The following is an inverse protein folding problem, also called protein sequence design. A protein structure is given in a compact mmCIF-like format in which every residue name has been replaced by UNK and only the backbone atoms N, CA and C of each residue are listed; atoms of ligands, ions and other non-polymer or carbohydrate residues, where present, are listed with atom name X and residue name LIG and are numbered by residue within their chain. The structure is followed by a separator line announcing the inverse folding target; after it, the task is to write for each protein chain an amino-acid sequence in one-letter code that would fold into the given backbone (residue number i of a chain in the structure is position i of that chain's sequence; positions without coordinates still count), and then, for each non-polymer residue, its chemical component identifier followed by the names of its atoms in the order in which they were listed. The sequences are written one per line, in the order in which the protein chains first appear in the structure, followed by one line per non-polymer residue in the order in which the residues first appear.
data_IF_020431001386
#
_entry.id   IF_020431001386
#
_cell.length_a   1.000
_cell.length_b   1.000
_cell.length_c   1.000
_cell.angle_alpha   90.00
_cell.angle_beta   90.00
_cell.angle_gamma   90.00
#
_symmetry.space_group_name_H-M   'P 1'
#
loop_
_entity.id
_entity.type
_entity.pdbx_description
1 polymer ?
#
# COMPACT_ATOMS: atom_id res chain seq x y z
N UNK A 1 10.52 5.67 -24.55
CA UNK A 1 10.02 5.70 -23.24
C UNK A 1 10.09 6.73 -22.49
N UNK A 2 10.55 8.26 -22.74
CA UNK A 2 11.86 8.99 -22.06
C UNK A 2 11.17 10.13 -21.40
N UNK A 3 10.06 10.97 -22.54
CA UNK A 3 9.01 12.13 -22.51
C UNK A 3 7.94 12.18 -21.53
N UNK A 4 7.09 11.19 -21.57
CA UNK A 4 6.22 10.94 -20.39
C UNK A 4 6.72 11.21 -19.13
N UNK A 5 8.03 10.65 -18.98
CA UNK A 5 8.23 10.40 -16.89
C UNK A 5 8.63 11.70 -16.64
N UNK A 6 9.48 12.64 -17.25
CA UNK A 6 9.73 14.16 -17.27
C UNK A 6 8.71 14.98 -17.08
N UNK A 7 7.70 14.38 -18.07
CA UNK A 7 6.63 15.80 -17.65
C UNK A 7 5.78 15.39 -16.45
N UNK A 8 5.49 13.78 -16.09
CA UNK A 8 4.89 13.45 -15.01
C UNK A 8 5.71 13.87 -13.53
N UNK A 9 7.06 13.87 -13.28
CA UNK A 9 7.82 14.74 -12.33
C UNK A 9 7.91 15.81 -11.99
N UNK A 10 7.89 16.39 -13.24
CA UNK A 10 7.41 18.01 -13.28
C UNK A 10 6.09 18.89 -12.10
N UNK A 11 5.08 17.87 -12.93
CA UNK A 11 3.81 18.06 -12.28
C UNK A 11 3.56 17.79 -10.87
N UNK A 12 4.31 16.99 -10.67
CA UNK A 12 4.48 16.87 -9.31
C UNK A 12 4.78 17.58 -8.49
N UNK A 13 6.23 18.25 -8.71
CA UNK A 13 7.02 18.83 -8.15
C UNK A 13 6.31 20.36 -7.99
N UNK A 14 5.86 20.77 -9.37
CA UNK A 14 4.45 21.62 -9.10
C UNK A 14 3.38 21.85 -8.16
N UNK A 15 2.86 20.56 -8.19
CA UNK A 15 2.01 20.33 -7.54
C UNK A 15 2.06 19.97 -6.17
N UNK A 16 3.34 19.98 -5.57
CA UNK A 16 3.96 19.98 -4.73
C UNK A 16 4.32 21.42 -3.75
N UNK A 17 4.44 22.34 -4.65
CA UNK A 17 4.29 23.97 -4.06
C UNK A 17 3.39 24.54 -4.51
N UNK A 18 2.13 23.65 -4.34
CA UNK A 18 0.93 24.06 -4.37
C UNK A 18 0.32 24.93 -5.89
N UNK A 19 0.54 24.35 -6.95
CA UNK A 19 0.28 24.63 -8.85
C UNK A 19 -1.07 23.94 -8.87
N UNK A 20 -2.47 24.37 -8.38
CA UNK A 20 -3.66 23.90 -8.50
C UNK A 20 -3.58 23.38 -10.12
N UNK A 21 -3.21 24.34 -11.04
CA UNK A 21 -3.22 23.25 -12.41
C UNK A 21 -2.45 22.11 -12.63
N UNK A 22 -1.39 22.22 -12.32
CA UNK A 22 -0.17 20.99 -12.57
C UNK A 22 -1.12 19.39 -11.82
N UNK A 23 -1.76 20.13 -10.07
CA UNK A 23 -2.14 19.16 -9.65
C UNK A 23 -3.60 18.57 -10.41
N UNK A 24 -4.54 19.08 -11.05
CA UNK A 24 -5.43 18.98 -11.98
C UNK A 24 -5.07 17.97 -13.29
N UNK A 25 -4.00 18.37 -13.68
CA UNK A 25 -3.52 17.60 -14.59
C UNK A 25 -2.64 16.19 -14.35
N UNK A 26 -1.81 16.82 -13.21
CA UNK A 26 -1.64 15.30 -12.52
C UNK A 26 -2.55 14.32 -12.32
N UNK A 27 -3.57 14.36 -11.76
CA UNK A 27 -4.87 13.81 -11.12
C UNK A 27 -5.25 13.07 -12.52
N UNK A 28 -5.36 14.04 -13.67
CA UNK A 28 -5.66 13.47 -14.89
C UNK A 28 -5.47 12.36 -15.77
N UNK A 29 -3.87 12.63 -15.62
CA UNK A 29 -2.86 11.80 -15.79
C UNK A 29 -2.87 10.23 -15.09
N UNK A 30 -2.98 10.49 -13.91
CA UNK A 30 -2.95 9.66 -13.05
C UNK A 30 -3.82 8.37 -13.06
N UNK A 31 -5.22 8.96 -13.03
CA UNK A 31 -6.76 8.34 -12.86
C UNK A 31 -7.07 7.15 -13.80
N UNK A 32 -6.25 6.96 -14.89
CA UNK A 32 -6.40 5.93 -15.71
C UNK A 32 -5.87 4.73 -15.14
N UNK A 33 -4.11 5.08 -14.74
CA UNK A 33 -3.77 3.85 -13.80
C UNK A 33 -3.86 3.76 -12.53
N UNK A 34 -4.65 4.83 -11.81
CA UNK A 34 -5.33 4.71 -10.88
C UNK A 34 -6.20 3.28 -10.93
N UNK A 35 -7.33 3.73 -11.87
CA UNK A 35 -8.93 2.80 -12.05
C UNK A 35 -8.41 1.16 -12.51
N UNK A 36 -7.03 1.25 -13.54
CA UNK A 36 -6.45 -0.21 -13.79
C UNK A 36 -5.77 -0.94 -12.81
N UNK A 37 -5.26 -0.02 -11.55
CA UNK A 37 -4.75 -0.96 -10.34
C UNK A 37 -5.87 -1.40 -9.30
N UNK A 38 -6.87 -0.24 -9.08
CA UNK A 38 -7.75 -0.85 -8.72
C UNK A 38 -8.69 -1.79 -8.85
N UNK A 39 -9.35 -2.28 -10.40
CA UNK A 39 -9.89 -3.19 -10.90
C UNK A 39 -9.21 -4.92 -10.46
N UNK A 40 -7.96 -4.79 -10.58
CA UNK A 40 -7.39 -5.64 -9.83
C UNK A 40 -7.41 -6.09 -8.25
N UNK A 41 -7.74 -5.39 -7.60
CA UNK A 41 -7.36 -5.21 -6.15
C UNK A 41 -8.68 -4.80 -5.63
N UNK A 42 -9.47 -4.16 -5.89
CA UNK A 42 -10.80 -4.00 -5.16
C UNK A 42 -12.28 -4.57 -5.83
N UNK A 43 -13.29 -4.98 -5.40
CA UNK A 43 -14.29 -5.45 -6.02
C UNK A 43 -14.72 -5.02 -7.25
N UNK A 44 -15.52 -4.88 -8.01
CA UNK A 44 -15.91 -4.47 -9.07
C UNK A 44 -16.82 -3.73 -8.81
N UNK A 45 -17.26 -3.38 -7.67
CA UNK A 45 -18.62 -2.58 -7.16
C UNK A 45 -18.07 -1.15 -6.30
N UNK A 46 -16.88 -1.31 -6.05
CA UNK A 46 -16.16 -0.54 -5.00
C UNK A 46 -14.67 0.13 -6.36
N UNK A 47 -13.99 0.42 -7.11
CA UNK A 47 -13.45 0.42 -8.32
C UNK A 47 -13.60 2.08 -8.40
N UNK A 48 -14.43 2.45 -8.63
CA UNK A 48 -14.83 4.05 -8.75
C UNK A 48 -14.75 4.66 -7.45
N UNK A 49 -15.48 3.93 -6.52
CA UNK A 49 -15.18 4.69 -5.30
C UNK A 49 -13.93 4.78 -4.77
N UNK A 50 -12.71 3.81 -5.07
CA UNK A 50 -11.91 3.70 -3.76
C UNK A 50 -11.00 4.68 -5.37
N UNK A 51 -11.21 4.51 -6.24
CA UNK A 51 -10.25 5.69 -7.21
C UNK A 51 -10.51 7.16 -6.49
N UNK A 52 -12.11 7.42 -6.69
CA UNK A 52 -12.18 9.10 -6.55
C UNK A 52 -11.23 9.26 -4.95
N UNK A 53 -11.59 8.12 -3.88
CA UNK A 53 -11.11 8.41 -2.28
C UNK A 53 -9.70 8.45 -2.64
N UNK A 54 -8.76 7.77 -3.41
CA UNK A 54 -7.16 7.83 -3.50
C UNK A 54 -6.90 9.39 -4.24
N UNK A 55 -7.80 9.67 -4.99
CA UNK A 55 -7.50 10.78 -5.91
C UNK A 55 -7.45 12.33 -5.09
N UNK A 56 -8.86 12.16 -4.39
CA UNK A 56 -8.97 13.33 -2.99
C UNK A 56 -7.50 12.88 -2.08
N UNK A 57 -7.21 11.66 -1.62
CA UNK A 57 -5.98 11.32 -0.55
C UNK A 57 -4.87 12.38 -1.39
N UNK A 58 -4.56 12.01 -2.55
CA UNK A 58 -3.37 12.75 -3.17
C UNK A 58 -3.61 14.21 -3.31
N UNK A 59 -4.64 14.88 -3.55
CA UNK A 59 -5.07 16.25 -3.51
C UNK A 59 -4.52 16.88 -1.86
N UNK A 60 -4.39 16.38 -1.26
CA UNK A 60 -4.35 16.55 0.41
C UNK A 60 -2.78 16.31 1.13
N UNK A 61 -2.34 15.59 0.28
CA UNK A 61 -1.22 14.57 0.86
C UNK A 61 0.05 14.88 -0.21
N UNK A 62 0.15 15.10 -1.08
CA UNK A 62 1.22 15.38 -2.85
C UNK A 62 2.02 15.92 -2.13
N UNK A 63 1.81 17.23 -1.65
CA UNK A 63 2.87 18.01 -0.87
C UNK A 63 3.78 17.20 0.26
N UNK A 64 3.35 16.52 0.98
CA UNK A 64 4.05 16.14 1.53
C UNK A 64 5.10 14.78 1.54
N UNK A 65 5.09 14.64 0.27
CA UNK A 65 5.97 13.84 -0.27
C UNK A 65 7.24 14.10 -0.61
N UNK A 66 8.18 13.37 0.09
CA UNK A 66 9.94 13.90 -0.06
C UNK A 66 10.37 13.50 -1.17
N UNK A 67 10.09 12.73 -2.53
CA UNK A 67 10.56 12.22 -3.71
C UNK A 67 10.06 11.94 -4.46
N UNK A 68 9.49 12.89 -6.17
CA UNK A 68 8.73 12.64 -6.80
C UNK A 68 8.32 11.53 -7.52
N UNK A 69 10.27 10.58 -7.57
CA UNK A 69 10.31 9.41 -7.89
C UNK A 69 9.52 8.26 -6.90
N UNK A 70 8.94 8.92 -5.55
CA UNK A 70 8.12 7.69 -4.80
C UNK A 70 7.02 7.75 -5.21
N UNK A 71 6.25 8.92 -6.07
CA UNK A 71 4.39 8.90 -5.80
C UNK A 71 4.06 7.54 -6.63
N UNK A 72 4.46 6.84 -7.66
CA UNK A 72 3.83 5.74 -8.35
C UNK A 72 3.62 4.78 -6.84
N UNK A 73 4.91 4.34 -6.18
CA UNK A 73 4.42 3.56 -5.30
C UNK A 73 3.36 4.18 -4.21
N UNK A 74 3.66 5.48 -3.81
CA UNK A 74 2.52 5.93 -3.06
C UNK A 74 1.20 5.66 -3.56
N UNK A 75 1.14 6.23 -4.89
CA UNK A 75 -0.23 5.80 -5.15
C UNK A 75 -0.74 4.24 -5.27
N UNK A 76 -0.08 3.83 -5.47
CA UNK A 76 -0.44 2.52 -5.28
C UNK A 76 -0.99 1.71 -4.09
N UNK A 77 -0.18 1.83 -3.05
CA UNK A 77 -0.26 2.33 -1.44
C UNK A 77 -1.83 2.74 -1.18
N UNK A 78 -2.30 4.16 -1.74
CA UNK A 78 -3.52 4.83 -1.54
C UNK A 78 -4.26 3.56 -1.71
N UNK A 79 -4.21 3.68 -3.11
CA UNK A 79 -5.86 2.85 -3.73
C UNK A 79 -5.76 1.23 -3.02
N UNK A 80 -4.67 0.66 -2.52
CA UNK A 80 -4.45 -0.69 -2.33
C UNK A 80 -5.55 -0.61 -0.86
N UNK A 81 -5.09 0.33 0.04
CA UNK A 81 -5.73 0.55 1.15
C UNK A 81 -7.26 0.86 1.21
N UNK A 82 -7.26 2.28 0.26
CA UNK A 82 -9.19 2.01 -0.24
C UNK A 82 -9.92 1.11 -0.80
N UNK A 83 -9.12 0.46 -1.56
CA UNK A 83 -9.58 -0.84 -1.69
C UNK A 83 -10.55 -2.66 -0.61
N UNK A 84 -9.31 -1.81 0.01
CA UNK A 84 -9.49 -2.74 1.31
C UNK A 84 -10.46 -2.74 2.29
N UNK A 85 -10.62 -1.05 2.64
CA UNK A 85 -11.25 -0.24 3.90
C UNK A 85 -12.15 -0.51 3.03
N UNK A 86 -12.62 -0.13 1.71
CA UNK A 86 -14.06 -0.42 1.11
C UNK A 86 -14.78 -2.04 1.37
N UNK A 87 -13.65 -2.95 0.78
CA UNK A 87 -14.09 -4.36 0.96
C UNK A 87 -14.70 -4.28 2.54
N UNK A 88 -13.56 -3.90 3.48
CA UNK A 88 -14.02 -4.28 5.03
C UNK A 88 -15.52 -3.60 5.14
N UNK A 89 -16.05 -2.92 4.62
CA UNK A 89 -16.75 -2.08 4.83
C UNK A 89 -18.52 -3.13 4.25
N UNK A 90 -18.16 -3.96 3.37
CA UNK A 90 -18.84 -4.58 2.74
C UNK A 90 -19.09 -6.25 3.78
N UNK A 91 -17.73 -6.35 4.48
CA UNK A 91 -17.68 -7.68 5.46
C UNK A 91 -17.69 -7.76 6.45
N UNK A 92 -18.53 -6.27 6.96
CA UNK A 92 -19.17 -5.89 8.47
C UNK A 92 -20.50 -7.01 8.41
N UNK A 93 -20.67 -7.54 7.19
CA UNK A 93 -21.48 -8.46 6.71
C UNK A 93 -21.05 -9.69 6.30
N UNK A 94 -21.14 -10.55 7.27
CA UNK A 94 -20.64 -11.95 7.11
C UNK A 94 -19.47 -12.48 6.95
N UNK A 95 -18.78 -13.37 7.77
CA UNK A 95 -17.73 -14.08 7.76
C UNK A 95 -17.80 -14.99 5.68
N UNK A 96 -16.48 -15.13 5.25
CA UNK A 96 -16.28 -15.87 4.55
C UNK A 96 -16.00 -17.11 4.35
N UNK A 97 -16.58 -17.99 3.91
CA UNK A 97 -16.27 -20.10 3.68
C UNK A 97 -14.77 -19.77 3.30
N UNK A 98 -14.26 -20.83 4.46
CA UNK A 98 -12.76 -21.18 4.17
C UNK A 98 -12.09 -21.59 2.75
N UNK A 99 -12.93 -22.22 2.10
CA UNK A 99 -13.01 -23.40 0.79
C UNK A 99 -13.19 -21.98 -0.10
N UNK A 100 -13.45 -21.12 0.02
CA UNK A 100 -12.89 -19.94 -1.31
C UNK A 100 -11.90 -18.96 -1.07
N UNK A 101 -11.53 -19.10 -0.05
CA UNK A 101 -10.33 -17.98 0.54
C UNK A 101 -8.93 -19.18 -0.23
N UNK A 102 -8.94 -20.27 -0.11
CA UNK A 102 -7.91 -21.35 -0.72
C UNK A 102 -7.63 -21.02 -2.16
N UNK A 103 -9.26 -21.10 -2.82
CA UNK A 103 -8.91 -21.36 -4.32
C UNK A 103 -8.53 -19.93 -4.88
N UNK A 104 -8.58 -18.48 -4.30
CA UNK A 104 -8.03 -17.39 -4.30
C UNK A 104 -6.97 -17.38 -4.54
N UNK A 105 -6.34 -18.21 -4.02
CA UNK A 105 -4.78 -18.09 -3.29
C UNK A 105 -4.26 -19.10 -4.12
N UNK A 106 -5.08 -19.72 -5.14
CA UNK A 106 -4.36 -20.72 -6.14
C UNK A 106 -3.87 -20.55 -7.41
N UNK A 107 -3.76 -18.97 -7.69
CA UNK A 107 -3.08 -18.25 -8.82
C UNK A 107 -1.38 -18.50 -9.10
N UNK A 108 -1.19 -19.68 -9.93
CA UNK A 108 0.33 -20.42 -9.65
C UNK A 108 1.33 -19.82 -9.90
N UNK A 109 1.72 -19.14 -9.71
CA UNK A 109 2.94 -18.08 -9.65
C UNK A 109 3.40 -17.91 -8.22
N UNK A 110 2.14 -17.75 -7.17
CA UNK A 110 2.28 -17.31 -6.16
C UNK A 110 2.32 -18.07 -5.17
N UNK A 111 2.18 -19.59 -5.24
CA UNK A 111 2.08 -20.61 -4.17
C UNK A 111 3.50 -20.16 -3.21
N UNK A 112 4.50 -20.85 -4.42
CA UNK A 112 5.82 -20.52 -3.56
C UNK A 112 6.28 -19.74 -2.84
N UNK A 113 6.18 -18.00 -3.21
CA UNK A 113 6.27 -17.29 -2.74
C UNK A 113 5.52 -16.78 -1.69
N UNK A 114 4.39 -17.61 -1.76
CA UNK A 114 3.52 -17.50 -0.42
C UNK A 114 3.68 -18.35 0.73
N UNK A 115 4.31 -19.36 0.66
CA UNK A 115 4.72 -20.76 0.97
C UNK A 115 6.65 -19.81 1.63
N UNK A 116 7.30 -19.08 1.60
CA UNK A 116 8.32 -18.99 1.43
C UNK A 116 8.29 -17.97 2.47
N UNK A 117 7.17 -16.80 2.33
CA UNK A 117 6.97 -15.42 3.30
C UNK A 117 6.23 -15.97 3.96
N UNK A 118 5.46 -17.55 4.50
CA UNK A 118 4.87 -17.81 5.60
C UNK A 118 6.61 -18.05 6.30
N UNK A 119 7.20 -18.47 5.86
CA UNK A 119 8.22 -19.02 6.91
C UNK A 119 9.36 -18.32 6.98
N UNK A 120 9.02 -17.18 6.55
CA UNK A 120 9.64 -16.39 6.91
C UNK A 120 9.07 -15.03 7.75
N UNK A 121 7.96 -15.26 7.97
CA UNK A 121 7.37 -14.62 8.96
C UNK A 121 7.29 -15.47 10.39
N UNK A 122 7.39 -16.57 9.91
CA UNK A 122 7.58 -17.39 11.12
C UNK A 122 9.10 -17.48 12.31
N UNK A 123 9.70 -17.27 10.84
CA UNK A 123 11.27 -17.09 11.63
C UNK A 123 12.03 -15.60 12.25
N UNK A 124 10.54 -14.82 11.95
CA UNK A 124 10.73 -13.42 12.53
C UNK A 124 11.18 -13.05 14.39
N UNK A 125 11.37 -12.48 14.63
CA UNK A 125 11.49 -12.33 16.08
C UNK A 125 9.75 -11.60 16.65
N UNK A 126 9.35 -11.86 17.36
CA UNK A 126 7.68 -11.43 17.71
C UNK A 126 8.03 -10.01 17.48
N UNK A 127 8.55 -9.25 18.07
CA UNK A 127 8.90 -7.67 18.53
C UNK A 127 8.42 -7.08 16.96
N UNK A 128 9.24 -7.81 15.92
CA UNK A 128 9.31 -7.49 14.11
C UNK A 128 7.98 -8.03 13.57
N UNK A 129 7.32 -9.07 14.07
CA UNK A 129 6.03 -9.67 13.46
C UNK A 129 4.94 -8.94 14.22
N UNK A 130 5.26 -7.82 15.20
CA UNK A 130 3.84 -7.35 15.49
C UNK A 130 4.06 -5.85 14.95
N UNK A 131 4.95 -5.52 14.25
CA UNK A 131 4.67 -3.88 13.89
C UNK A 131 4.55 -4.15 12.56
N UNK A 132 5.07 -5.58 12.22
CA UNK A 132 4.49 -5.46 10.33
C UNK A 132 3.06 -6.38 10.48
N UNK A 133 2.65 -6.91 11.44
CA UNK A 133 1.04 -7.15 11.55
C UNK A 133 0.11 -5.89 11.68
N UNK A 134 0.64 -5.23 12.40
CA UNK A 134 0.23 -3.69 13.18
C UNK A 134 -0.29 -2.90 11.68
N UNK A 135 1.43 -3.01 10.95
CA UNK A 135 1.24 -1.98 9.72
C UNK A 135 0.52 -2.78 8.75
N UNK A 136 0.78 -3.45 8.21
CA UNK A 136 0.31 -4.62 6.43
C UNK A 136 -1.01 -5.28 6.59
N UNK A 137 -1.44 -5.92 8.02
CA UNK A 137 -2.45 -6.61 8.08
C UNK A 137 -3.66 -5.62 8.83
N UNK A 138 -3.18 -5.07 9.88
CA UNK A 138 -4.18 -3.94 10.25
C UNK A 138 -4.11 -2.71 10.26
N UNK A 139 -3.07 -2.13 9.18
CA UNK A 139 -3.16 -0.95 8.25
C UNK A 139 -3.07 0.48 9.31
N UNK A 140 -2.58 0.41 10.60
CA UNK A 140 -2.21 1.05 11.15
C UNK A 140 -1.17 2.05 10.76
N UNK A 141 -1.13 3.86 11.16
CA UNK A 141 -0.69 4.33 10.50
C UNK A 141 0.39 4.08 11.38
N UNK A 142 2.12 5.25 11.46
CA UNK A 142 3.05 5.13 12.65
C UNK A 142 2.76 5.68 13.67
N UNK A 143 1.79 6.75 13.78
CA UNK A 143 1.18 7.55 15.02
C UNK A 143 0.39 6.79 15.69
N UNK A 144 -0.44 5.61 15.07
CA UNK A 144 -1.41 4.80 15.31
C UNK A 144 -0.56 3.94 16.36
N UNK A 145 0.29 3.13 15.78
CA UNK A 145 0.98 2.08 16.21
C UNK A 145 1.92 2.35 17.18
N UNK A 146 2.52 3.45 16.98
CA UNK A 146 3.20 4.63 18.40
C UNK A 146 2.04 4.76 19.66
N UNK A 147 1.18 5.29 19.19
CA UNK A 147 0.18 5.23 20.59
C UNK A 147 -0.25 3.57 20.72
N UNK A 148 -0.45 2.84 20.12
CA UNK A 148 -0.82 1.44 20.30
C UNK A 148 0.00 0.55 20.98
N UNK A 149 1.34 0.63 20.88
CA UNK A 149 2.77 -0.03 21.10
C UNK A 149 2.93 0.57 22.46
N UNK A 150 2.55 2.05 22.80
CA UNK A 150 3.15 2.99 23.63
C UNK A 150 4.61 3.20 23.34
N UNK A 151 5.00 3.42 22.33
CA UNK A 151 6.52 3.82 21.91
C UNK A 151 7.00 5.27 20.92
N UNK A 152 7.96 5.54 21.11
CA UNK A 152 7.85 6.71 19.90
C UNK A 152 7.92 6.14 18.45
N UNK A 153 7.43 7.15 17.49
CA UNK A 153 7.08 6.96 15.99
C UNK A 153 8.42 6.51 15.76
N UNK A 154 9.96 7.17 16.00
CA UNK A 154 11.45 6.72 15.27
C UNK A 154 11.29 5.59 15.92
N UNK A 155 11.04 4.66 17.12
CA UNK A 155 11.25 3.47 17.31
C UNK A 155 10.19 2.62 16.62
N UNK A 156 9.20 2.63 15.76
CA UNK A 156 8.35 2.11 15.47
C UNK A 156 9.11 2.34 13.91
N UNK A 157 8.74 3.32 13.52
CA UNK A 157 9.71 3.17 11.96
C UNK A 157 10.78 2.38 11.99
N UNK A 158 11.80 2.28 13.04
CA UNK A 158 12.83 1.75 12.80
C UNK A 158 12.92 -0.06 13.13
N UNK A 159 11.48 -0.23 14.18
CA UNK A 159 11.22 -1.59 14.07
C UNK A 159 10.90 -2.11 12.72
N UNK A 160 9.87 -1.34 12.38
CA UNK A 160 9.21 -1.57 10.93
C UNK A 160 10.44 -1.58 9.75
N UNK A 161 11.23 -0.84 9.51
CA UNK A 161 12.13 -1.05 8.75
C UNK A 161 13.03 -2.12 8.76
N UNK A 162 13.54 -2.76 9.90
CA UNK A 162 14.40 -3.87 10.49
C UNK A 162 13.52 -5.20 10.27
N UNK A 163 12.02 -4.99 10.59
CA UNK A 163 11.23 -6.08 10.21
C UNK A 163 11.23 -6.38 8.99
N UNK A 164 11.34 -5.51 8.04
CA UNK A 164 11.03 -5.41 6.25
C UNK A 164 12.37 -6.14 6.09
N UNK A 165 13.75 -5.60 6.10
CA UNK A 165 14.68 -6.36 5.80
C UNK A 165 14.92 -7.59 6.00
N UNK A 166 14.74 -7.67 7.72
CA UNK A 166 15.02 -9.44 7.88
C UNK A 166 14.03 -10.79 7.29
N UNK A 167 12.55 -9.79 7.02
CA UNK A 167 11.65 -10.65 5.83
C UNK A 167 12.61 -11.18 4.38
N UNK A 168 13.15 -9.71 3.73
CA UNK A 168 14.16 -9.62 2.53
C UNK A 168 14.77 -11.04 3.22
N UNK A 169 15.55 -10.52 3.68
CA UNK A 169 16.94 -11.03 3.72
C UNK A 169 16.89 -13.24 4.18
N UNK A 170 15.27 -13.41 4.81
CA UNK A 170 14.89 -14.45 4.88
C UNK A 170 14.59 -15.51 3.51
N UNK A 171 14.35 -14.52 2.57
CA UNK A 171 13.43 -15.08 1.24
C UNK A 171 14.65 -14.79 0.41
N UNK A 172 15.75 -14.15 0.52
CA UNK A 172 17.09 -14.15 -0.61
C UNK A 172 18.00 -15.13 -0.04
N UNK A 173 17.82 -15.92 1.79
CA UNK A 173 18.68 -17.11 1.81
C UNK A 173 18.71 -18.33 0.95
N UNK A 174 19.16 -18.71 0.59
CA UNK A 174 19.51 -20.13 0.07
C UNK A 174 19.73 -21.33 1.18
N UNK A 175 18.70 -22.33 1.09
CA UNK A 175 18.70 -23.19 2.34
C UNK A 175 20.51 -23.77 1.64
#
# INVERSE_FOLDING_TARGET
MSVAANNRNDLIMAAQTGDTKALTRLLAVCQPDARRYAYKHCHASDVDDAVQESLLIITRKVGGLKAAAAFSSWLFTVIKHECRKLSSRMFKHEPLPDEVAEELLLCRSDHELRVELIKAFESLPIHYLEVVLLRDFEELTITEMATRLNEPTGAVKSRLHRARELVREYMIAPD
#
